data_IF_784581886416
#
_entry.id   IF_784581886416
#
_cell.length_a   1.000
_cell.length_b   1.000
_cell.length_c   1.000
_cell.angle_alpha   90.00
_cell.angle_beta   90.00
_cell.angle_gamma   90.00
#
_symmetry.space_group_name_H-M   'P 1'
#
loop_
_entity.id
_entity.type
_entity.pdbx_description
1 polymer ?
#
# COMPACT_ATOMS: atom_id res chain seq x y z
N UNK A 1 3.45 51.49 -47.15
CA UNK A 1 4.89 51.70 -46.40
C UNK A 1 4.42 51.68 -45.00
N UNK A 2 3.91 52.72 -44.13
CA UNK A 2 3.77 52.22 -42.78
C UNK A 2 3.32 50.74 -41.77
N UNK A 3 2.24 50.57 -42.63
CA UNK A 3 1.38 49.47 -41.93
C UNK A 3 2.32 48.43 -42.21
N UNK A 4 2.80 48.06 -43.12
CA UNK A 4 3.89 46.72 -43.37
C UNK A 4 4.87 46.81 -42.38
N UNK A 5 5.74 48.02 -42.41
CA UNK A 5 6.76 48.25 -41.20
C UNK A 5 6.18 47.90 -39.81
N UNK A 6 4.76 47.79 -39.41
CA UNK A 6 4.42 47.41 -37.89
C UNK A 6 4.17 46.24 -38.50
N UNK A 7 3.33 45.93 -39.05
CA UNK A 7 3.18 44.18 -38.84
C UNK A 7 4.45 43.45 -39.00
N UNK A 8 5.46 43.69 -39.56
CA UNK A 8 6.74 42.93 -39.46
C UNK A 8 7.63 43.56 -37.96
N UNK A 9 7.81 44.27 -37.15
CA UNK A 9 8.16 44.56 -36.08
C UNK A 9 7.03 43.76 -34.79
N UNK A 10 5.44 43.31 -35.21
CA UNK A 10 4.88 43.14 -34.38
C UNK A 10 5.29 41.34 -34.62
N UNK A 11 5.18 40.92 -35.87
CA UNK A 11 5.65 39.62 -35.94
C UNK A 11 7.25 39.11 -35.53
N UNK A 12 8.31 40.30 -35.66
CA UNK A 12 9.64 40.12 -35.13
C UNK A 12 9.49 39.97 -33.77
N UNK A 13 8.81 40.35 -32.62
CA UNK A 13 8.15 40.85 -31.10
C UNK A 13 7.15 39.56 -30.93
N UNK A 14 6.84 38.33 -31.34
CA UNK A 14 6.06 37.86 -31.53
C UNK A 14 6.98 36.27 -31.65
N UNK A 15 7.87 36.56 -32.53
CA UNK A 15 8.81 35.30 -32.86
C UNK A 15 10.21 35.24 -31.71
N UNK A 16 10.23 36.44 -31.31
CA UNK A 16 10.90 36.67 -30.46
C UNK A 16 10.65 36.21 -28.63
N UNK A 17 9.44 36.72 -28.31
CA UNK A 17 8.25 36.18 -27.31
C UNK A 17 8.26 34.61 -27.37
N UNK A 18 8.26 33.70 -28.58
CA UNK A 18 8.29 32.58 -28.80
C UNK A 18 9.48 31.50 -28.70
N UNK A 19 10.38 32.35 -29.05
CA UNK A 19 11.83 31.84 -28.78
C UNK A 19 12.33 32.17 -27.22
N UNK A 20 11.86 32.81 -26.76
CA UNK A 20 12.10 32.84 -25.06
C UNK A 20 11.64 32.01 -24.58
N UNK A 21 10.49 31.13 -25.03
CA UNK A 21 9.56 30.22 -24.35
C UNK A 21 10.08 28.66 -25.16
N UNK A 22 11.00 29.09 -25.68
CA UNK A 22 11.65 27.62 -26.25
C UNK A 22 13.09 27.57 -25.74
N UNK A 23 13.12 28.58 -25.00
CA UNK A 23 14.67 28.57 -24.37
C UNK A 23 14.13 26.89 -23.71
N UNK A 24 15.86 26.13 -23.78
CA UNK A 24 15.88 24.44 -23.97
C UNK A 24 15.25 24.54 -22.24
N UNK A 25 14.19 24.15 -21.62
CA UNK A 25 14.52 23.91 -20.02
C UNK A 25 15.79 22.80 -20.26
N UNK A 26 16.42 23.16 -18.99
CA UNK A 26 17.96 22.18 -18.88
C UNK A 26 17.37 20.90 -18.04
N UNK A 27 17.25 20.32 -19.50
CA UNK A 27 17.64 18.49 -19.62
C UNK A 27 19.18 18.27 -19.13
N UNK A 28 18.26 18.22 -17.15
CA UNK A 28 19.55 18.28 -16.29
C UNK A 28 19.98 19.71 -15.36
N UNK A 29 18.54 19.38 -14.96
CA UNK A 29 18.23 20.18 -13.50
C UNK A 29 19.35 19.00 -12.52
N UNK A 30 20.26 18.86 -12.49
CA UNK A 30 21.13 17.71 -11.36
C UNK A 30 20.14 17.98 -10.74
N UNK A 31 19.50 16.60 -9.89
CA UNK A 31 19.02 16.44 -8.45
C UNK A 31 19.98 17.50 -7.12
N UNK A 32 19.43 17.63 -6.73
CA UNK A 32 19.98 19.04 -5.45
C UNK A 32 21.27 17.93 -4.98
N UNK A 33 22.45 18.30 -5.27
CA UNK A 33 23.64 17.28 -4.63
C UNK A 33 24.12 17.98 -3.14
N UNK A 34 22.85 18.23 -2.32
CA UNK A 34 23.23 18.44 -0.99
C UNK A 34 22.28 17.03 -0.13
N UNK A 35 22.55 16.68 0.31
CA UNK A 35 21.95 15.82 1.59
C UNK A 35 21.49 17.15 2.22
N UNK A 36 19.72 17.65 1.87
CA UNK A 36 18.62 18.18 2.49
C UNK A 36 18.62 17.26 3.66
N UNK A 37 18.64 17.66 4.91
CA UNK A 37 18.89 16.81 6.25
C UNK A 37 17.44 16.29 6.56
N UNK A 38 16.92 15.48 6.59
CA UNK A 38 15.42 15.25 6.34
C UNK A 38 15.44 15.23 7.73
N UNK A 39 14.30 15.65 7.99
CA UNK A 39 13.93 15.67 9.50
C UNK A 39 13.27 14.07 10.10
N UNK A 40 14.60 13.56 11.21
CA UNK A 40 14.19 12.69 11.94
C UNK A 40 12.62 12.53 12.28
N UNK A 41 11.62 11.62 11.86
CA UNK A 41 10.19 11.92 12.75
C UNK A 41 10.37 10.87 13.97
N UNK A 42 11.46 10.01 14.00
CA UNK A 42 11.07 8.79 14.94
C UNK A 42 12.33 8.57 15.20
N UNK A 43 13.72 8.05 15.90
CA UNK A 43 14.72 7.38 16.00
C UNK A 43 14.59 6.02 15.71
N UNK A 44 14.33 5.68 16.77
CA UNK A 44 13.68 4.37 17.13
C UNK A 44 12.52 3.56 16.68
N UNK A 45 12.16 2.89 15.89
CA UNK A 45 10.72 2.36 15.46
C UNK A 45 9.98 3.07 14.88
N UNK A 46 8.60 3.07 14.63
CA UNK A 46 7.75 3.16 13.60
C UNK A 46 6.34 4.04 13.96
N UNK A 47 6.86 5.56 13.61
CA UNK A 47 5.73 6.56 13.98
C UNK A 47 4.25 6.47 12.80
N UNK A 48 3.67 5.84 13.36
CA UNK A 48 2.10 5.82 12.83
C UNK A 48 1.38 6.76 12.63
N UNK A 49 1.30 7.55 13.36
CA UNK A 49 0.37 8.79 13.53
C UNK A 49 1.18 10.21 12.26
N UNK A 50 0.06 10.18 11.07
CA UNK A 50 0.30 10.85 9.82
C UNK A 50 0.56 11.99 10.33
N UNK A 51 -0.33 12.54 11.03
CA UNK A 51 -0.02 14.31 11.63
C UNK A 51 1.03 14.60 12.30
N UNK A 52 2.03 13.96 12.91
CA UNK A 52 3.20 13.60 13.36
C UNK A 52 4.09 14.07 12.33
N UNK A 53 4.25 13.63 11.30
CA UNK A 53 4.83 13.64 9.98
C UNK A 53 4.16 15.13 8.91
N UNK A 54 3.23 15.44 9.20
CA UNK A 54 2.63 16.44 8.62
C UNK A 54 3.22 17.66 9.32
N UNK A 55 3.68 17.79 10.75
CA UNK A 55 4.57 18.72 11.46
C UNK A 55 5.87 19.10 10.35
N UNK A 56 6.19 18.16 9.72
CA UNK A 56 7.80 18.26 8.84
C UNK A 56 7.70 18.26 7.50
N UNK A 57 6.25 17.66 7.26
CA UNK A 57 6.59 17.38 5.92
C UNK A 57 4.89 17.59 5.64
N UNK A 58 5.00 19.01 5.48
CA UNK A 58 3.50 19.79 5.33
C UNK A 58 2.43 19.87 3.89
N UNK A 59 3.41 19.95 2.78
CA UNK A 59 3.27 19.48 1.87
C UNK A 59 2.58 18.79 1.35
N UNK A 60 3.38 17.65 1.56
CA UNK A 60 3.33 16.13 1.01
C UNK A 60 2.22 15.33 2.04
N UNK A 61 1.69 15.82 3.39
CA UNK A 61 0.87 15.40 4.48
C UNK A 61 -0.64 16.26 3.80
N UNK A 62 -1.01 17.60 3.13
CA UNK A 62 -1.35 17.70 2.80
C UNK A 62 -2.37 17.06 1.35
N UNK A 63 -1.00 16.72 0.35
CA UNK A 63 -1.55 15.82 -0.75
C UNK A 63 -1.87 14.69 -0.27
N UNK A 64 -1.60 14.12 0.71
CA UNK A 64 -2.09 12.46 0.88
C UNK A 64 -3.66 12.42 1.56
N UNK A 65 -3.79 13.85 2.46
CA UNK A 65 -5.05 14.41 2.89
C UNK A 65 -6.39 14.25 1.64
N UNK A 66 -5.75 14.87 0.77
CA UNK A 66 -7.01 15.00 -0.35
C UNK A 66 -7.20 13.51 -1.07
N UNK A 67 -6.64 12.42 -0.77
CA UNK A 67 -7.53 11.10 -1.11
C UNK A 67 -8.79 11.27 -0.03
N UNK A 68 -8.91 11.53 0.80
CA UNK A 68 -10.22 11.82 1.50
C UNK A 68 -11.54 12.56 0.64
N UNK A 69 -10.98 13.27 -0.57
CA UNK A 69 -11.94 13.99 -1.65
C UNK A 69 -12.43 12.46 -2.53
N UNK A 70 -11.48 11.23 -2.41
CA UNK A 70 -12.45 9.81 -3.32
C UNK A 70 -12.99 9.46 -2.14
N UNK A 71 -14.32 9.81 -1.61
CA UNK A 71 -14.81 9.60 -1.11
C UNK A 71 -15.94 8.11 -1.52
N UNK A 72 -16.75 8.17 -2.84
CA UNK A 72 -17.49 7.56 -3.77
C UNK A 72 -17.13 6.49 -3.35
N UNK A 73 -18.49 5.56 -2.70
CA UNK A 73 -18.82 4.03 -2.59
C UNK A 73 -19.40 3.21 -3.89
N UNK A 74 -18.61 2.68 -4.53
CA UNK A 74 -19.55 1.66 -5.67
C UNK A 74 -19.70 0.22 -5.67
N UNK A 75 -20.70 -0.03 -5.09
CA UNK A 75 -21.24 -1.37 -4.68
C UNK A 75 -21.29 -2.05 -6.15
N UNK A 76 -20.01 -2.97 -6.55
CA UNK A 76 -19.53 -3.41 -7.39
C UNK A 76 -20.50 -5.42 -7.43
N UNK A 77 -21.24 -5.53 -6.35
CA UNK A 77 -22.21 -6.64 -6.27
C UNK A 77 -23.32 -5.95 -7.26
N UNK A 78 -23.45 -5.39 -6.54
CA UNK A 78 -24.70 -4.12 -7.33
C UNK A 78 -24.58 -3.87 -9.03
N UNK A 79 -23.66 -3.43 -9.27
CA UNK A 79 -23.30 -3.15 -10.85
C UNK A 79 -22.54 -4.94 -11.54
N UNK A 80 -22.39 -5.79 -10.67
CA UNK A 80 -21.85 -6.49 -11.49
C UNK A 80 -22.85 -8.01 -10.58
N UNK A 81 -23.91 -8.47 -10.47
CA UNK A 81 -24.50 -9.14 -9.89
C UNK A 81 -24.27 -10.53 -10.18
N UNK A 82 -23.09 -11.14 -11.02
CA UNK A 82 -22.94 -12.27 -11.60
C UNK A 82 -21.51 -12.36 -10.17
N UNK A 83 -21.10 -11.95 -9.26
CA UNK A 83 -20.39 -11.55 -8.98
C UNK A 83 -20.97 -12.67 -7.76
N UNK A 84 -21.52 -12.13 -6.40
CA UNK A 84 -22.45 -13.21 -5.68
C UNK A 84 -22.33 -14.44 -5.73
N UNK A 85 -22.30 -14.80 -7.05
CA UNK A 85 -22.78 -16.44 -7.45
C UNK A 85 -21.42 -16.86 -7.69
N UNK A 86 -20.68 -15.78 -8.48
CA UNK A 86 -19.03 -16.56 -8.47
C UNK A 86 -18.53 -16.89 -7.13
N UNK A 87 -18.34 -15.85 -6.26
CA UNK A 87 -18.21 -16.08 -4.72
C UNK A 87 -19.09 -16.56 -3.81
N UNK A 88 -20.23 -17.28 -4.14
CA UNK A 88 -20.80 -18.14 -3.59
C UNK A 88 -19.69 -19.01 -2.32
N UNK A 89 -20.54 -19.17 -1.10
CA UNK A 89 -19.77 -19.92 0.42
C UNK A 89 -18.42 -18.50 0.53
N UNK A 90 -18.26 -17.64 -0.34
CA UNK A 90 -17.00 -17.11 0.26
C UNK A 90 -17.49 -15.70 0.90
N UNK A 91 -16.70 -14.82 1.71
CA UNK A 91 -17.31 -12.95 2.42
C UNK A 91 -17.12 -12.25 1.05
N UNK A 92 -16.74 -12.57 0.12
CA UNK A 92 -16.96 -11.47 -1.08
C UNK A 92 -18.09 -11.14 -1.87
N UNK A 93 -19.16 -12.27 -1.53
CA UNK A 93 -20.31 -12.49 -1.73
C UNK A 93 -21.64 -12.27 -1.20
N UNK A 94 -20.93 -11.46 0.14
CA UNK A 94 -21.92 -10.55 0.90
C UNK A 94 -21.46 -9.13 1.17
N UNK A 95 -20.27 -8.47 0.53
CA UNK A 95 -19.91 -7.33 0.35
C UNK A 95 -18.49 -6.85 -0.44
N UNK A 96 -18.79 -6.33 -1.42
CA UNK A 96 -17.30 -6.14 -2.54
C UNK A 96 -17.27 -4.85 -3.13
N UNK A 97 -16.95 -3.69 -2.86
CA UNK A 97 -16.95 -2.05 -2.97
C UNK A 97 -16.01 -2.16 -4.13
N UNK A 98 -15.59 -1.30 -4.83
CA UNK A 98 -14.54 -0.76 -5.76
C UNK A 98 -13.36 0.20 -4.97
N UNK A 99 -12.59 0.19 -5.16
CA UNK A 99 -11.41 0.98 -3.80
C UNK A 99 -11.83 2.44 -4.11
N UNK A 100 -11.88 3.22 -3.02
CA UNK A 100 -11.57 4.46 -2.81
C UNK A 100 -10.69 4.97 -2.22
N UNK A 101 -10.37 6.40 -1.42
CA UNK A 101 -9.05 7.24 -1.38
C UNK A 101 -8.28 6.63 -0.18
N UNK A 102 -6.96 6.71 0.13
CA UNK A 102 -6.40 5.44 1.38
C UNK A 102 -6.57 5.96 2.35
N UNK A 103 -7.20 7.24 2.83
CA UNK A 103 -8.22 7.75 4.08
C UNK A 103 -8.58 7.08 4.16
N UNK A 104 -9.36 6.49 3.47
CA UNK A 104 -10.41 5.47 3.94
C UNK A 104 -10.37 4.08 4.46
N UNK A 105 -8.99 3.31 4.54
CA UNK A 105 -8.59 2.50 3.96
C UNK A 105 -9.04 1.87 5.67
N UNK A 106 -8.79 2.21 6.92
CA UNK A 106 -8.94 1.65 8.08
C UNK A 106 -10.60 1.10 7.95
N UNK A 107 -11.30 2.46 7.66
CA UNK A 107 -12.72 2.55 7.96
C UNK A 107 -13.60 1.66 7.06
N UNK A 108 -13.37 1.52 6.17
CA UNK A 108 -13.50 0.07 4.79
C UNK A 108 -13.63 -1.40 5.22
N UNK A 109 -12.29 -1.39 5.66
CA UNK A 109 -12.02 -2.68 6.02
C UNK A 109 -12.62 -2.99 7.80
N UNK A 110 -13.05 -1.85 8.43
CA UNK A 110 -13.87 -1.75 9.35
C UNK A 110 -15.05 -2.13 8.88
N UNK A 111 -15.80 -1.71 7.85
CA UNK A 111 -17.36 -1.20 7.79
C UNK A 111 -17.60 -2.65 6.84
N UNK A 112 -16.74 -2.83 5.86
CA UNK A 112 -17.32 -4.06 5.05
C UNK A 112 -17.81 -5.28 5.66
N UNK A 113 -19.04 -5.70 5.23
CA UNK A 113 -19.26 -7.27 6.00
C UNK A 113 -18.98 -8.60 5.85
N UNK A 114 -17.67 -8.27 5.43
CA UNK A 114 -16.54 -9.19 5.09
C UNK A 114 -15.96 -9.20 6.20
N UNK A 115 -15.28 -8.57 7.08
CA UNK A 115 -14.48 -8.52 8.48
C UNK A 115 -15.82 -9.04 9.65
N UNK A 116 -17.19 -8.70 9.45
CA UNK A 116 -18.81 -9.18 10.38
C UNK A 116 -18.62 -8.84 11.48
N UNK A 117 -19.43 -8.97 12.38
CA UNK A 117 -19.19 -8.57 13.67
C UNK A 117 -18.56 -9.29 14.84
N UNK A 118 -17.51 -8.86 14.98
CA UNK A 118 -16.61 -9.63 16.36
C UNK A 118 -17.48 -9.25 17.70
N UNK A 119 -17.41 -9.72 18.72
CA UNK A 119 -17.99 -9.71 20.01
C UNK A 119 -17.26 -9.54 21.07
N UNK A 120 -15.59 -9.82 20.81
CA UNK A 120 -14.37 -9.95 21.74
C UNK A 120 -13.49 -9.88 20.39
N UNK A 121 -11.82 -9.82 20.90
CA UNK A 121 -11.00 -9.97 20.05
C UNK A 121 -10.46 -11.13 19.61
N UNK A 122 -11.17 -12.16 20.26
CA UNK A 122 -10.86 -13.81 19.67
C UNK A 122 -12.25 -13.99 19.24
N UNK A 123 -13.18 -13.17 18.49
CA UNK A 123 -14.29 -13.72 18.07
C UNK A 123 -14.05 -13.30 16.33
N UNK A 124 -15.14 -13.49 15.24
CA UNK A 124 -15.31 -13.08 14.18
C UNK A 124 -14.83 -13.63 12.95
N UNK A 125 -14.93 -13.46 11.68
CA UNK A 125 -14.64 -14.51 10.78
C UNK A 125 -13.72 -14.47 10.42
N UNK A 126 -12.35 -13.24 10.11
CA UNK A 126 -11.43 -13.31 9.56
C UNK A 126 -10.25 -13.18 10.63
N UNK A 127 -9.08 -13.52 9.89
CA UNK A 127 -7.78 -13.38 10.40
C UNK A 127 -6.72 -11.68 10.98
N UNK A 128 -6.22 -11.53 12.01
CA UNK A 128 -5.20 -10.32 11.95
C UNK A 128 -4.81 -9.73 10.70
N UNK A 129 -4.31 -10.71 9.60
CA UNK A 129 -3.94 -10.32 8.47
C UNK A 129 -4.27 -9.71 7.35
N UNK A 130 -5.63 -9.51 8.17
CA UNK A 130 -6.73 -8.05 7.11
C UNK A 130 -5.99 -6.70 7.25
N UNK A 131 -5.49 -6.50 8.38
CA UNK A 131 -5.29 -5.50 8.44
C UNK A 131 -3.81 -4.85 7.56
N UNK A 132 -2.86 -6.17 7.33
CA UNK A 132 -1.72 -5.87 6.95
C UNK A 132 -1.05 -4.70 5.55
N UNK A 133 -2.24 -4.55 4.81
CA UNK A 133 -2.52 -3.73 3.82
C UNK A 133 -3.43 -2.51 3.90
N UNK A 134 -3.62 -2.08 5.36
CA UNK A 134 -4.19 -0.93 5.62
C UNK A 134 -3.84 -0.11 6.39
N UNK A 135 -2.91 -0.09 7.12
CA UNK A 135 -2.35 0.51 8.55
C UNK A 135 -1.01 0.96 8.71
N UNK A 136 0.00 2.16 8.94
CA UNK A 136 1.14 2.03 9.52
C UNK A 136 0.93 1.58 10.56
N UNK A 137 -0.12 1.62 11.58
CA UNK A 137 0.43 0.66 12.62
C UNK A 137 0.43 -1.02 12.60
N UNK A 138 0.60 -1.30 11.32
CA UNK A 138 1.07 -2.63 10.81
C UNK A 138 2.40 -3.13 11.00
N UNK A 139 3.38 -2.20 10.64
CA UNK A 139 4.66 -2.30 11.26
C UNK A 139 5.26 -1.94 11.74
N UNK A 140 4.43 -0.80 12.80
CA UNK A 140 4.66 -0.63 14.13
C UNK A 140 4.37 -2.23 15.24
N UNK A 141 3.33 -2.53 15.33
CA UNK A 141 2.96 -4.13 15.43
C UNK A 141 3.92 -5.07 15.54
N UNK A 142 4.02 -4.99 14.39
CA UNK A 142 5.28 -6.03 13.76
C UNK A 142 6.44 -5.76 14.15
N UNK A 143 7.04 -4.82 14.26
CA UNK A 143 8.40 -4.42 15.48
C UNK A 143 7.92 -4.95 16.80
N UNK A 144 7.17 -4.61 17.31
CA UNK A 144 6.74 -4.45 19.00
C UNK A 144 6.03 -6.01 19.27
N UNK A 145 5.51 -6.74 18.44
CA UNK A 145 5.40 -8.29 18.86
C UNK A 145 5.75 -9.71 18.07
N UNK A 146 6.46 -8.95 17.22
CA UNK A 146 6.94 -9.47 15.59
C UNK A 146 6.11 -10.02 14.90
N UNK A 147 6.63 -10.69 13.63
CA UNK A 147 5.64 -11.30 12.76
C UNK A 147 4.57 -11.80 12.74
N UNK A 148 5.12 -13.55 13.48
CA UNK A 148 4.31 -14.54 13.38
C UNK A 148 3.29 -14.22 14.56
N UNK A 149 3.17 -13.19 15.90
CA UNK A 149 2.27 -13.04 16.86
C UNK A 149 1.12 -11.88 16.21
N UNK A 150 1.48 -10.90 15.22
CA UNK A 150 1.32 -10.42 14.51
C UNK A 150 -0.03 -11.00 13.17
N UNK A 151 0.25 -12.12 12.75
CA UNK A 151 -0.69 -13.16 12.03
C UNK A 151 -1.01 -14.25 12.93
N UNK A 152 -0.70 -14.67 13.88
CA UNK A 152 -2.02 -15.17 14.99
C UNK A 152 -2.62 -14.48 15.49
N UNK A 153 -3.95 -15.22 15.09
CA UNK A 153 -5.46 -14.58 16.06
C UNK A 153 -6.33 -13.81 14.75
N UNK A 154 -7.22 -13.83 15.57
CA UNK A 154 -8.23 -13.02 14.95
C UNK A 154 -8.43 -11.51 14.30
N UNK A 155 -9.02 -10.77 13.46
CA UNK A 155 -9.15 -9.44 13.07
C UNK A 155 -9.21 -8.76 14.27
N UNK A 156 -10.13 -8.62 15.33
CA UNK A 156 -10.84 -8.05 16.47
C UNK A 156 -9.44 -7.81 16.79
N UNK A 157 -8.58 -8.59 17.06
CA UNK A 157 -7.70 -8.61 18.43
C UNK A 157 -6.75 -7.22 18.09
N UNK A 158 -6.26 -6.68 16.89
CA UNK A 158 -5.78 -5.02 16.61
C UNK A 158 -6.91 -4.21 16.78
N UNK A 159 -8.20 -4.86 16.92
CA UNK A 159 -9.03 -3.50 16.40
C UNK A 159 -9.27 -1.87 17.26
N UNK A 160 -8.54 -1.91 18.38
CA UNK A 160 -8.09 -0.50 19.27
C UNK A 160 -6.67 -0.14 19.50
N UNK A 161 -5.33 -0.88 18.30
CA UNK A 161 -4.44 -1.03 17.87
C UNK A 161 -4.31 -0.62 16.23
N UNK A 162 -5.01 -0.55 15.42
CA UNK A 162 -4.58 -0.45 13.77
C UNK A 162 -6.23 0.54 13.59
N UNK A 163 -5.39 1.94 13.71
CA UNK A 163 -6.34 3.02 13.93
C UNK A 163 -6.02 4.86 12.91
N UNK A 164 -4.81 3.78 12.70
CA UNK A 164 -4.50 5.44 11.48
C UNK A 164 -4.69 4.63 10.34
N UNK A 165 -5.05 5.32 9.23
CA UNK A 165 -5.18 5.01 8.17
C UNK A 165 -3.76 4.73 7.22
N UNK A 166 -3.63 4.45 5.60
CA UNK A 166 -2.89 4.16 5.28
C UNK A 166 -1.87 5.35 5.11
N UNK A 167 -0.80 5.52 5.23
CA UNK A 167 0.44 6.48 5.84
C UNK A 167 1.36 6.34 5.23
N UNK A 168 1.93 7.93 5.89
CA UNK A 168 3.96 7.84 5.58
C UNK A 168 4.56 7.03 5.97
N UNK A 169 4.35 6.01 6.80
CA UNK A 169 4.92 4.93 7.62
C UNK A 169 4.84 3.73 6.68
N UNK A 170 3.80 3.61 6.09
CA UNK A 170 3.40 2.22 5.30
C UNK A 170 4.54 2.44 4.02
N UNK A 171 5.40 4.05 3.49
CA UNK A 171 6.13 3.70 2.31
C UNK A 171 7.61 4.66 2.63
N UNK A 172 7.38 5.13 3.55
CA UNK A 172 9.12 5.76 4.24
C UNK A 172 9.37 5.48 5.85
N UNK A 173 10.63 5.59 5.95
CA UNK A 173 11.50 5.06 6.77
C UNK A 173 11.21 6.30 7.72
N UNK A 174 11.28 5.74 9.23
CA UNK A 174 10.84 7.24 10.07
C UNK A 174 12.08 7.84 10.38
N UNK A 175 13.34 7.41 10.60
CA UNK A 175 14.30 7.95 10.98
C UNK A 175 14.85 8.79 9.79
N UNK A 176 15.26 8.46 8.26
CA UNK A 176 15.48 8.87 7.39
C UNK A 176 14.38 9.42 6.63
N UNK A 177 13.74 9.04 6.56
CA UNK A 177 12.00 9.60 4.90
C UNK A 177 12.58 9.39 4.01
N UNK A 178 13.15 8.05 4.01
CA UNK A 178 13.58 7.81 2.58
C UNK A 178 12.56 6.17 1.87
N UNK A 179 12.30 6.22 1.04
CA UNK A 179 11.22 4.97 0.40
C UNK A 179 12.00 3.76 1.04
N UNK A 180 11.08 3.17 2.01
CA UNK A 180 11.41 1.73 2.36
C UNK A 180 10.20 0.99 2.50
N UNK A 181 10.64 -0.44 2.36
CA UNK A 181 9.88 -1.41 2.41
C UNK A 181 9.15 -2.21 3.90
N UNK A 182 7.91 -1.40 4.19
CA UNK A 182 7.46 -2.09 5.42
C UNK A 182 7.38 -3.44 5.70
N UNK A 183 6.57 -4.19 4.70
CA UNK A 183 6.25 -4.90 4.69
C UNK A 183 7.04 -6.49 4.34
N UNK A 184 7.44 -7.48 5.42
CA UNK A 184 8.45 -8.94 4.89
C UNK A 184 7.84 -9.51 3.87
N UNK A 185 5.93 -9.61 4.05
CA UNK A 185 6.20 -10.74 2.71
C UNK A 185 6.32 -10.13 1.33
N UNK A 186 6.39 -8.81 1.10
CA UNK A 186 7.05 -8.62 -0.38
C UNK A 186 8.33 -8.93 -0.26
N UNK A 187 9.02 -8.52 0.53
CA UNK A 187 10.62 -8.90 0.13
C UNK A 187 10.28 -10.91 -0.09
N UNK A 188 9.78 -11.48 0.63
CA UNK A 188 9.55 -12.95 0.13
C UNK A 188 9.52 -12.94 -0.90
N UNK A 189 8.31 -12.14 -1.45
CA UNK A 189 7.66 -12.55 -2.97
C UNK A 189 8.83 -11.96 -3.85
N UNK A 190 9.40 -10.90 -3.77
CA UNK A 190 10.40 -10.24 -4.26
C UNK A 190 11.31 -11.24 -4.45
N UNK A 191 11.79 -12.12 -3.67
CA UNK A 191 12.87 -12.90 -3.77
C UNK A 191 12.69 -14.47 -3.89
N UNK A 192 11.50 -15.29 -3.91
CA UNK A 192 10.57 -15.96 -4.56
C UNK A 192 10.70 -15.67 -6.01
N UNK A 193 10.40 -14.86 -6.67
CA UNK A 193 10.38 -14.59 -8.21
C UNK A 193 11.75 -14.04 -8.48
N UNK A 194 12.91 -14.42 -7.45
CA UNK A 194 14.07 -14.10 -8.09
C UNK A 194 14.30 -12.63 -8.45
N UNK A 195 14.41 -12.00 -7.68
CA UNK A 195 14.33 -10.59 -7.38
C UNK A 195 15.67 -10.34 -6.32
N UNK A 196 16.63 -9.29 -6.47
CA UNK A 196 17.85 -9.22 -5.61
C UNK A 196 17.25 -8.22 -4.72
N UNK A 197 16.62 -8.17 -3.55
CA UNK A 197 16.27 -6.92 -2.91
C UNK A 197 16.97 -6.20 -2.25
N UNK A 198 18.15 -6.53 -2.19
CA UNK A 198 19.47 -6.00 -1.75
C UNK A 198 20.00 -4.62 -3.05
N UNK A 199 19.43 -5.21 -4.30
CA UNK A 199 19.90 -4.59 -5.42
C UNK A 199 19.29 -3.66 -5.93
N UNK A 200 18.08 -3.47 -5.56
CA UNK A 200 16.37 -3.23 -6.14
C UNK A 200 16.83 -1.18 -5.97
N UNK A 201 16.70 -0.78 -7.08
CA UNK A 201 16.70 0.49 -7.82
C UNK A 201 15.91 1.48 -6.86
N UNK A 202 16.49 3.16 -6.95
CA UNK A 202 16.25 3.65 -6.23
C UNK A 202 14.59 4.29 -6.98
N UNK A 203 14.48 3.48 -8.18
CA UNK A 203 13.93 4.21 -9.22
C UNK A 203 12.07 3.02 -9.10
N UNK A 204 12.41 2.13 -8.85
CA UNK A 204 11.87 0.39 -9.21
C UNK A 204 11.11 0.53 -7.15
N UNK A 205 12.15 1.20 -6.29
CA UNK A 205 10.99 1.56 -5.13
C UNK A 205 10.02 2.13 -5.09
N UNK A 206 10.04 3.43 -6.30
CA UNK A 206 8.59 3.89 -6.31
C UNK A 206 7.23 3.52 -6.62
N UNK A 207 7.42 2.23 -7.61
CA UNK A 207 6.77 1.22 -7.38
C UNK A 207 6.31 -0.15 -6.44
N UNK A 208 7.56 -0.26 -5.98
CA UNK A 208 7.25 -1.72 -5.05
C UNK A 208 6.87 -0.84 -3.82
N UNK A 209 6.75 0.34 -3.41
CA UNK A 209 6.19 0.57 -2.57
C UNK A 209 4.66 0.31 -1.90
N UNK A 210 4.16 0.60 -3.56
CA UNK A 210 2.71 0.59 -3.50
C UNK A 210 2.41 -1.01 -4.36
N UNK A 211 3.21 -2.06 -4.25
CA UNK A 211 3.38 -3.42 -4.35
C UNK A 211 3.47 -3.97 -3.08
N UNK A 212 3.75 -3.13 -2.01
CA UNK A 212 3.33 -3.83 -0.61
C UNK A 212 1.68 -4.34 -0.02
N UNK A 213 0.65 -3.82 -1.45
CA UNK A 213 -0.27 -3.78 -0.83
C UNK A 213 -1.42 -4.32 -2.21
N UNK A 214 -0.84 -3.76 -3.39
CA UNK A 214 -1.58 -3.49 -4.33
C UNK A 214 -1.41 -5.13 -5.55
N UNK A 215 -1.36 -5.91 -4.58
CA UNK A 215 -0.85 -7.75 -5.28
C UNK A 215 -1.87 -8.68 -5.33
N UNK A 216 -1.89 -9.72 -5.77
CA UNK A 216 -2.55 -11.01 -5.46
C UNK A 216 -1.53 -11.75 -4.39
N UNK A 217 -2.63 -12.35 -3.26
CA UNK A 217 -1.92 -13.08 -2.04
C UNK A 217 -2.97 -14.20 -1.66
N UNK A 218 -2.21 -14.92 -0.88
CA UNK A 218 -3.52 -15.12 -0.10
C UNK A 218 -3.16 -15.56 1.26
N UNK A 219 -3.55 -16.36 2.24
CA UNK A 219 -3.33 -16.55 3.65
C UNK A 219 -2.44 -18.50 4.43
N UNK A 220 -0.82 -18.01 3.72
CA UNK A 220 -0.32 -18.98 4.06
C UNK A 220 -0.91 -19.71 5.77
N UNK A 221 -1.73 -20.88 5.83
CA UNK A 221 -1.94 -21.31 7.26
C UNK A 221 -0.44 -21.94 8.14
N UNK A 222 -0.07 -21.54 8.83
CA UNK A 222 1.11 -22.68 9.49
C UNK A 222 0.59 -22.81 10.69
N UNK A 223 0.57 -24.23 11.02
CA UNK A 223 -0.42 -24.70 12.71
C UNK A 223 0.58 -24.96 13.47
N UNK A 224 0.99 -24.68 15.12
CA UNK A 224 1.97 -25.58 15.59
C UNK A 224 1.69 -25.54 17.16
N UNK A 225 1.76 -26.37 17.35
CA UNK A 225 1.68 -26.69 19.11
C UNK A 225 2.60 -26.32 20.31
N UNK A 226 2.49 -25.77 21.01
CA UNK A 226 2.79 -25.24 22.18
C UNK A 226 3.56 -26.21 23.13
N UNK A 227 4.13 -25.72 23.92
CA UNK A 227 5.07 -27.27 24.49
C UNK A 227 3.63 -27.60 25.78
N UNK A 228 2.62 -27.08 25.93
CA UNK A 228 1.35 -27.28 26.77
C UNK A 228 0.55 -28.18 25.79
N UNK A 229 0.99 -28.83 24.05
CA UNK A 229 -0.70 -29.16 23.67
C UNK A 229 -1.51 -28.25 23.09
N UNK A 230 -1.06 -26.86 23.46
CA UNK A 230 -2.50 -25.55 22.37
C UNK A 230 -2.19 -25.38 21.18
N UNK A 231 -2.98 -26.03 20.25
CA UNK A 231 -2.87 -25.25 18.69
C UNK A 231 -2.73 -24.29 18.41
N UNK A 232 -2.24 -23.16 17.57
CA UNK A 232 -2.35 -21.97 16.81
C UNK A 232 -1.57 -22.18 16.13
N UNK A 233 -2.54 -21.49 15.13
CA UNK A 233 -2.73 -21.46 14.06
C UNK A 233 -2.20 -20.13 13.08
N UNK A 234 -1.42 -19.64 12.37
CA UNK A 234 -0.68 -18.40 11.76
C UNK A 234 -1.54 -17.91 10.56
N UNK A 235 -1.94 -17.33 10.11
CA UNK A 235 -2.78 -16.85 8.72
C UNK A 235 -1.67 -15.81 7.95
N UNK A 236 -0.48 -16.65 7.42
CA UNK A 236 0.08 -15.34 6.66
C UNK A 236 0.28 -14.85 5.32
N UNK A 237 0.15 -13.47 5.57
CA UNK A 237 0.62 -12.79 4.05
C UNK A 237 1.05 -13.47 3.22
N UNK A 238 0.75 -13.92 2.03
CA UNK A 238 1.82 -14.66 0.93
C UNK A 238 1.66 -14.69 -0.43
N UNK A 239 2.88 -13.73 -0.92
CA UNK A 239 2.53 -13.38 -2.75
C UNK A 239 2.90 -14.84 -3.19
N UNK A 240 1.99 -15.51 -4.25
CA UNK A 240 2.16 -16.93 -4.83
C UNK A 240 2.68 -16.83 -6.37
N UNK A 241 4.25 -15.74 -6.27
CA UNK A 241 4.96 -15.34 -7.27
C UNK A 241 6.42 -16.43 -7.77
N UNK A 242 6.35 -17.83 -7.23
CA UNK A 242 7.39 -18.91 -7.43
C UNK A 242 7.60 -19.40 -8.59
N UNK A 243 6.57 -19.06 -9.16
CA UNK A 243 6.31 -19.28 -10.60
C UNK A 243 6.19 -18.25 -11.58
N UNK A 244 5.95 -16.91 -11.43
CA UNK A 244 5.99 -15.85 -12.13
C UNK A 244 4.72 -14.88 -11.88
N UNK A 245 4.41 -14.10 -12.48
CA UNK A 245 3.52 -13.32 -12.34
C UNK A 245 1.78 -13.28 -12.89
N UNK A 246 2.31 -14.32 -14.17
CA UNK A 246 0.99 -14.18 -14.95
C UNK A 246 -0.29 -15.22 -14.47
N UNK A 247 -1.21 -15.03 -14.87
CA UNK A 247 -2.59 -15.64 -14.46
C UNK A 247 -2.34 -17.26 -14.34
N UNK A 248 -1.76 -17.57 -15.31
CA UNK A 248 -1.25 -19.07 -15.60
C UNK A 248 -0.03 -19.55 -14.46
N UNK A 249 0.58 -19.27 -14.30
CA UNK A 249 1.69 -18.78 -12.91
C UNK A 249 1.72 -19.31 -12.11
N UNK A 250 0.46 -18.09 -11.10
CA UNK A 250 -0.21 -18.13 -10.26
C UNK A 250 -1.21 -19.35 -10.06
N UNK A 251 -1.99 -19.40 -10.96
CA UNK A 251 -2.71 -21.05 -10.79
C UNK A 251 -1.95 -21.93 -10.79
N UNK A 252 -0.67 -22.21 -11.44
CA UNK A 252 -0.11 -23.45 -11.64
C UNK A 252 0.94 -23.43 -10.12
N UNK A 253 1.16 -22.18 -9.74
CA UNK A 253 1.10 -22.18 -8.31
C UNK A 253 0.44 -22.89 -7.12
N UNK A 254 -0.85 -22.24 -6.99
CA UNK A 254 -1.69 -22.90 -6.32
C UNK A 254 -2.30 -24.32 -6.53
N UNK A 255 -2.33 -25.02 -7.78
CA UNK A 255 -2.38 -26.12 -8.04
C UNK A 255 -1.22 -27.10 -7.37
N UNK A 256 -0.27 -26.96 -7.14
CA UNK A 256 0.97 -27.79 -6.99
C UNK A 256 0.86 -27.92 -5.71
N UNK A 257 0.03 -26.62 -4.92
CA UNK A 257 -0.13 -27.17 -3.73
C UNK A 257 -1.40 -27.58 -2.97
N UNK A 258 -2.56 -28.30 -3.90
CA UNK A 258 -3.98 -28.24 -3.70
C UNK A 258 -4.04 -27.44 -2.97
N UNK A 259 -4.36 -26.08 -3.32
CA UNK A 259 -4.55 -24.94 -2.69
C UNK A 259 -6.03 -24.37 -2.69
N UNK A 260 -6.95 -24.18 -1.91
CA UNK A 260 -8.57 -23.14 -2.12
C UNK A 260 -8.60 -22.19 -0.98
N UNK A 261 -9.26 -20.92 -1.55
CA UNK A 261 -9.43 -20.28 -0.95
C UNK A 261 -10.91 -20.33 0.71
#
# INVERSE_FOLDING_TARGET
MKKSWMLLHCSLATIAALALLTSPYPAGAAEPKGEEKRPVIKEDGVESKNEVWGKHYPRQYASWKETGKSEKIDDMLKKKPQLPILWAGYPFSKDYNAPRGHFYAVQDVVNTLRTGAPVSPITGPLPTACWSCKSPDVPRLIKEVGEKEYFTGKWAKYGSEVVNPIGCADCHDSKTGDLALSREYLKRGLAASGVDVAKVSKSDMRSLVCAQCHVEYYFKKTEETDAKGGKKATMTVTFPWDKGFKGEDVEAYYDAMNFSD
#
